data_IF_909350760468
#
_entry.id   IF_909350760468
#
_cell.length_a   1.000
_cell.length_b   1.000
_cell.length_c   1.000
_cell.angle_alpha   90.00
_cell.angle_beta   90.00
_cell.angle_gamma   90.00
#
_symmetry.space_group_name_H-M   'P 1'
#
loop_
_entity.id
_entity.type
_entity.pdbx_description
1 polymer ?
#
# COMPACT_ATOMS: atom_id res chain seq x y z
N UNK A 1 5.41 10.20 11.71
CA UNK A 1 4.30 10.55 11.53
C UNK A 1 3.86 11.68 13.10
N UNK A 2 3.36 12.73 12.43
CA UNK A 2 3.25 13.81 13.77
C UNK A 2 2.06 13.03 14.28
N UNK A 3 2.06 13.79 15.60
CA UNK A 3 1.18 12.90 16.90
C UNK A 3 0.55 14.48 17.02
N UNK A 4 -0.37 14.20 17.88
CA UNK A 4 -1.70 15.01 18.11
C UNK A 4 -2.21 14.80 19.58
N UNK A 5 -2.51 15.61 20.58
CA UNK A 5 -3.80 15.12 21.98
C UNK A 5 -4.95 14.56 21.10
N UNK A 6 -5.51 13.55 21.35
CA UNK A 6 -6.56 13.06 21.62
C UNK A 6 -8.03 14.01 22.02
N UNK A 7 -8.96 13.39 21.17
CA UNK A 7 -9.96 14.14 21.92
C UNK A 7 -10.76 14.70 23.62
N UNK A 8 -9.90 14.30 24.53
CA UNK A 8 -10.14 14.81 25.91
C UNK A 8 -8.58 14.88 26.66
N UNK A 9 -7.69 15.22 25.72
CA UNK A 9 -6.37 15.52 25.38
C UNK A 9 -5.29 13.98 27.16
N UNK A 10 -5.77 13.64 27.20
CA UNK A 10 -5.16 12.14 28.27
C UNK A 10 -4.38 11.69 27.45
N UNK A 11 -4.32 11.47 26.26
CA UNK A 11 -3.04 10.81 25.38
C UNK A 11 -2.76 11.20 23.87
N UNK A 12 -1.40 10.91 23.21
CA UNK A 12 -1.22 11.31 21.67
C UNK A 12 -1.64 10.18 21.01
N UNK A 13 -1.95 10.87 20.04
CA UNK A 13 -2.58 9.60 18.81
C UNK A 13 -1.63 10.71 17.88
N UNK A 14 -1.61 9.56 16.78
CA UNK A 14 -0.63 9.69 15.29
C UNK A 14 -1.87 10.46 14.35
N UNK A 15 -1.41 11.49 13.70
CA UNK A 15 -2.47 12.42 12.61
C UNK A 15 -2.97 11.10 11.67
N UNK A 16 -1.88 10.49 11.25
CA UNK A 16 -2.60 10.00 9.57
C UNK A 16 -1.37 8.78 9.61
N UNK A 17 -1.77 7.23 9.86
CA UNK A 17 -0.29 6.21 9.62
C UNK A 17 -0.14 6.09 8.27
N UNK A 18 1.05 5.63 8.40
CA UNK A 18 1.79 5.90 7.17
C UNK A 18 1.09 4.13 6.29
N UNK A 19 1.52 4.23 4.78
CA UNK A 19 1.48 3.06 4.32
C UNK A 19 2.65 3.12 3.19
N UNK A 20 2.91 1.90 3.03
CA UNK A 20 4.23 2.08 2.08
C UNK A 20 4.00 2.06 0.73
N UNK A 21 2.82 1.92 0.56
CA UNK A 21 2.25 1.80 -1.40
C UNK A 21 1.03 2.87 -1.14
N UNK A 22 0.56 3.85 -2.51
CA UNK A 22 -0.45 4.34 -2.50
C UNK A 22 -1.95 3.67 -1.92
N UNK A 23 -1.91 2.91 -1.13
CA UNK A 23 -3.51 2.26 -0.66
C UNK A 23 -4.91 2.47 -0.96
N UNK A 24 -5.05 4.27 -1.34
CA UNK A 24 -6.26 4.42 -1.48
C UNK A 24 -6.70 4.24 -2.81
N UNK A 25 -5.17 4.13 -3.95
CA UNK A 25 -5.98 3.79 -4.87
C UNK A 25 -5.91 1.97 -5.16
N UNK A 26 -4.74 1.50 -4.50
CA UNK A 26 -4.81 -0.07 -4.79
C UNK A 26 -5.84 -0.92 -3.86
N UNK A 27 -6.54 -0.21 -2.65
CA UNK A 27 -7.32 -0.54 -1.99
C UNK A 27 -8.46 0.19 -2.28
N UNK A 28 -8.60 1.08 -3.00
CA UNK A 28 -10.18 1.83 -3.21
C UNK A 28 -10.62 2.31 -1.95
N UNK A 29 -11.39 2.72 -2.38
CA UNK A 29 -12.66 3.67 -0.91
C UNK A 29 -14.17 3.72 -1.22
N UNK A 30 -15.17 3.10 -0.11
CA UNK A 30 -16.02 3.65 -0.23
C UNK A 30 -17.12 4.23 0.80
N UNK A 31 -17.47 5.27 0.82
CA UNK A 31 -18.25 5.67 2.50
C UNK A 31 -19.06 6.91 2.13
N UNK A 32 -19.42 7.25 3.02
CA UNK A 32 -20.99 8.33 2.72
C UNK A 32 -20.75 8.87 4.62
N UNK A 33 -20.57 9.78 4.52
CA UNK A 33 -20.49 10.88 5.42
C UNK A 33 -21.77 12.00 5.48
N UNK A 34 -21.90 12.71 6.36
CA UNK A 34 -22.60 14.22 6.22
C UNK A 34 -22.20 15.23 5.46
N UNK A 35 -22.50 15.35 3.99
CA UNK A 35 -22.14 16.26 3.21
C UNK A 35 -21.31 15.66 1.95
N UNK A 36 -20.38 14.97 2.43
CA UNK A 36 -19.33 13.78 1.67
C UNK A 36 -19.82 12.98 1.63
N UNK A 37 -19.82 11.97 0.21
CA UNK A 37 -19.56 10.43 -0.08
C UNK A 37 -18.44 10.50 -1.26
N UNK A 38 -17.65 9.69 -1.28
CA UNK A 38 -16.56 8.79 -1.81
C UNK A 38 -16.55 7.47 -2.12
N UNK A 39 -16.07 7.36 -3.79
CA UNK A 39 -16.29 6.12 -4.55
C UNK A 39 -14.92 5.89 -4.86
N UNK A 40 -13.72 5.50 -4.66
CA UNK A 40 -12.75 5.20 -5.37
C UNK A 40 -12.50 4.04 -5.93
N UNK A 41 -12.25 3.30 -6.78
CA UNK A 41 -12.14 1.80 -7.17
C UNK A 41 -11.05 1.47 -6.52
N UNK A 42 -10.69 -0.29 -6.82
CA UNK A 42 -9.52 -0.73 -6.45
C UNK A 42 -8.61 -0.58 -7.86
N UNK A 43 -7.38 -0.62 -7.53
CA UNK A 43 -6.34 -0.48 -8.82
C UNK A 43 -5.44 -1.71 -8.59
N UNK A 44 -4.69 -2.33 -9.77
CA UNK A 44 -3.22 -2.84 -9.34
C UNK A 44 -2.26 -2.47 -9.09
N UNK A 45 -1.82 -3.45 -7.86
CA UNK A 45 -0.37 -2.47 -7.17
C UNK A 45 0.83 -2.93 -8.12
N UNK A 46 0.94 -3.25 -8.92
CA UNK A 46 2.13 -2.95 -10.00
C UNK A 46 1.98 -1.65 -10.99
N UNK A 47 1.02 -1.27 -11.29
CA UNK A 47 0.57 -0.18 -12.33
C UNK A 47 0.74 0.89 -11.25
N UNK A 48 0.18 0.80 -9.77
CA UNK A 48 0.21 1.87 -9.04
C UNK A 48 1.45 2.41 -8.69
N UNK A 49 2.19 1.42 -8.43
CA UNK A 49 3.65 1.55 -8.09
C UNK A 49 4.66 2.19 -9.46
N UNK A 50 4.16 1.54 -10.72
CA UNK A 50 4.65 1.94 -11.57
C UNK A 50 4.72 3.64 -12.04
N UNK A 51 3.21 3.64 -11.88
CA UNK A 51 2.84 4.93 -11.82
C UNK A 51 3.46 7.03 -10.96
N UNK A 52 3.71 5.81 -9.58
CA UNK A 52 4.38 6.02 -8.66
C UNK A 52 5.58 6.73 -8.71
N UNK A 53 6.35 5.62 -9.67
CA UNK A 53 7.91 5.97 -9.64
C UNK A 53 8.03 6.59 -10.57
N UNK A 54 7.33 6.63 -11.91
CA UNK A 54 6.95 7.66 -12.74
C UNK A 54 6.65 9.17 -12.46
N UNK A 55 6.31 9.24 -11.58
CA UNK A 55 5.76 10.48 -10.85
C UNK A 55 6.62 11.27 -10.00
N UNK A 56 7.72 10.14 -9.29
CA UNK A 56 8.61 11.27 -8.38
C UNK A 56 9.77 11.21 -9.89
N UNK A 57 10.24 10.73 -10.92
CA UNK A 57 10.79 10.98 -11.71
C UNK A 57 10.47 12.26 -12.49
N UNK A 58 9.84 12.32 -12.53
CA UNK A 58 8.31 13.26 -13.67
C UNK A 58 7.34 14.40 -12.85
N UNK A 59 7.36 15.17 -11.97
CA UNK A 59 6.76 15.52 -11.63
C UNK A 59 5.47 16.66 -12.23
N UNK A 60 6.19 16.71 -13.22
CA UNK A 60 5.66 17.39 -14.00
C UNK A 60 4.26 16.44 -15.45
N UNK A 61 4.38 15.44 -15.40
CA UNK A 61 3.88 14.05 -15.96
C UNK A 61 2.11 14.56 -15.67
N UNK A 62 1.41 14.60 -16.69
CA UNK A 62 -0.01 14.61 -17.05
C UNK A 62 -0.23 13.67 -16.22
N UNK A 63 -1.86 13.20 -16.34
CA UNK A 63 -2.84 12.27 -16.26
C UNK A 63 -2.59 11.14 -17.41
N UNK A 64 -2.48 12.02 -18.72
CA UNK A 64 -2.54 10.93 -19.34
C UNK A 64 -1.15 9.74 -19.59
N UNK A 65 -0.09 10.51 -19.18
CA UNK A 65 1.49 9.88 -19.15
C UNK A 65 0.80 8.90 -17.70
N UNK A 66 0.81 9.14 -16.57
CA UNK A 66 0.14 8.72 -15.70
C UNK A 66 -0.46 7.25 -16.30
N UNK A 67 -1.70 7.18 -16.80
CA UNK A 67 -2.59 6.42 -17.74
C UNK A 67 -1.88 5.16 -18.02
N UNK A 68 -0.90 5.37 -18.91
CA UNK A 68 0.11 4.61 -19.64
C UNK A 68 0.77 3.12 -18.67
N UNK A 69 1.00 3.56 -16.74
CA UNK A 69 1.12 2.98 -15.97
C UNK A 69 -0.49 2.32 -15.57
N UNK A 70 -1.02 3.29 -15.23
CA UNK A 70 -2.31 2.64 -14.30
C UNK A 70 -3.58 2.75 -15.83
N UNK A 71 -3.61 1.84 -16.18
CA UNK A 71 -4.75 1.16 -17.38
C UNK A 71 -6.34 1.89 -17.02
N UNK A 72 -6.14 1.48 -15.69
CA UNK A 72 -7.89 1.78 -15.12
C UNK A 72 -7.89 1.23 -13.76
N UNK A 73 -9.39 0.67 -13.38
CA UNK A 73 -9.20 0.05 -11.60
C UNK A 73 -9.02 -1.52 -12.41
N UNK A 74 -8.89 -1.99 -10.87
CA UNK A 74 -8.59 -3.69 -11.17
C UNK A 74 -9.30 -4.21 -10.13
N UNK A 75 -10.14 -4.33 -10.56
CA UNK A 75 -11.26 -5.10 -9.25
C UNK A 75 -11.04 -7.29 -9.41
N UNK A 76 -10.99 -7.00 -7.90
CA UNK A 76 -10.52 -8.34 -7.66
C UNK A 76 -11.40 -9.64 -8.41
N UNK A 77 -12.84 -9.13 -8.67
CA UNK A 77 -13.67 -10.07 -9.27
C UNK A 77 -13.38 -10.10 -11.04
N UNK A 78 -12.71 -9.31 -11.65
CA UNK A 78 -12.46 -8.96 -12.91
C UNK A 78 -13.58 -8.52 -13.62
N UNK A 79 -13.86 -8.86 -14.66
CA UNK A 79 -15.02 -8.29 -15.60
C UNK A 79 -14.25 -7.60 -16.82
N UNK A 80 -14.30 -6.94 -17.21
CA UNK A 80 -14.28 -5.98 -18.68
C UNK A 80 -14.73 -4.25 -18.38
N UNK A 81 -13.73 -3.57 -18.31
CA UNK A 81 -14.29 -2.27 -18.21
C UNK A 81 -14.37 -1.49 -19.97
N UNK A 82 -15.41 -0.41 -20.20
CA UNK A 82 -15.74 0.24 -21.34
C UNK A 82 -15.72 1.72 -20.84
N UNK A 83 -15.07 2.75 -21.95
CA UNK A 83 -15.25 4.08 -22.07
C UNK A 83 -14.04 4.72 -21.49
N UNK A 84 -13.01 4.42 -22.00
CA UNK A 84 -11.74 5.00 -21.64
C UNK A 84 -11.41 6.40 -21.61
N UNK A 85 -12.54 7.44 -22.53
CA UNK A 85 -12.61 8.39 -22.79
C UNK A 85 -13.14 9.40 -21.18
N UNK A 86 -13.98 8.37 -20.87
CA UNK A 86 -15.12 8.95 -19.62
C UNK A 86 -14.04 8.65 -18.19
N UNK A 87 -12.93 7.31 -18.01
CA UNK A 87 -12.24 7.02 -17.44
C UNK A 87 -10.45 8.08 -16.95
N UNK A 88 -10.46 8.28 -18.71
CA UNK A 88 -9.59 9.69 -18.34
C UNK A 88 -9.96 10.73 -18.00
N UNK A 89 -11.28 11.49 -17.62
CA UNK A 89 -12.05 12.42 -17.58
C UNK A 89 -11.90 12.29 -16.11
N UNK A 90 -12.43 11.02 -14.91
CA UNK A 90 -12.29 10.43 -13.85
C UNK A 90 -11.35 10.66 -13.19
N UNK A 91 -10.23 9.94 -13.85
CA UNK A 91 -8.74 10.28 -13.32
C UNK A 91 -8.27 11.98 -13.32
N UNK A 92 -8.75 13.03 -14.01
CA UNK A 92 -8.40 14.62 -14.61
C UNK A 92 -9.48 14.76 -12.68
N UNK A 93 -10.41 14.86 -12.88
CA UNK A 93 -11.39 15.14 -12.30
C UNK A 93 -12.02 14.96 -10.85
N UNK A 94 -11.78 13.56 -11.23
CA UNK A 94 -12.45 12.83 -9.79
C UNK A 94 -13.43 12.30 -10.04
N UNK A 95 -14.50 12.26 -10.86
CA UNK A 95 -15.28 12.16 -11.63
C UNK A 95 -15.30 11.33 -12.49
N UNK A 96 -16.25 10.45 -12.61
CA UNK A 96 -16.90 10.17 -14.42
C UNK A 96 -17.40 8.78 -14.41
N UNK A 97 -17.67 8.10 -15.11
CA UNK A 97 -18.49 6.71 -15.55
C UNK A 97 -18.29 5.78 -16.37
N UNK A 98 -17.93 4.91 -15.78
CA UNK A 98 -17.35 3.69 -16.68
C UNK A 98 -18.31 2.68 -16.36
N UNK A 99 -18.24 1.87 -17.84
CA UNK A 99 -18.87 0.46 -17.81
C UNK A 99 -18.17 -0.96 -17.27
N UNK A 100 -18.65 -1.73 -16.45
CA UNK A 100 -18.13 -2.79 -15.66
C UNK A 100 -18.96 -3.69 -16.91
N UNK A 101 -18.71 -4.68 -17.35
CA UNK A 101 -19.04 -6.05 -18.07
C UNK A 101 -19.13 -7.06 -17.79
N UNK A 102 -19.95 -8.26 -17.61
CA UNK A 102 -19.02 -9.37 -17.33
C UNK A 102 -18.41 -10.27 -18.41
N UNK A 103 -17.80 -10.73 -17.94
CA UNK A 103 -16.94 -11.94 -19.22
C UNK A 103 -17.43 -13.57 -20.02
N UNK A 104 -17.91 -13.12 -20.85
CA UNK A 104 -18.80 -13.90 -21.36
C UNK A 104 -18.64 -14.98 -22.36
N UNK A 105 -19.24 -15.72 -22.77
CA UNK A 105 -18.96 -16.65 -23.82
C UNK A 105 -20.17 -17.50 -24.12
N UNK A 106 -20.04 -17.46 -25.59
CA UNK A 106 -21.38 -18.11 -26.32
C UNK A 106 -20.48 -19.92 -26.99
N UNK A 107 -21.20 -20.28 -26.21
CA UNK A 107 -20.46 -21.82 -26.63
C UNK A 107 -21.69 -23.19 -27.41
N UNK A 108 -21.33 -23.48 -28.71
CA UNK A 108 -22.95 -24.29 -28.96
C UNK A 108 -22.46 -26.00 -27.85
N UNK A 109 -23.49 -26.40 -27.89
CA UNK A 109 -23.67 -27.19 -27.22
C UNK A 109 -24.55 -28.41 -28.14
N UNK A 110 -24.58 -29.46 -27.47
CA UNK A 110 -25.52 -31.36 -28.74
C UNK A 110 -26.79 -30.38 -28.73
N UNK A 111 -27.23 -30.82 -29.92
CA UNK A 111 -28.73 -30.88 -30.39
C UNK A 111 -28.81 -29.62 -31.11
N UNK A 112 -28.02 -29.04 -31.80
CA UNK A 112 -27.91 -27.83 -32.36
C UNK A 112 -28.33 -26.64 -31.26
N UNK A 113 -27.91 -26.69 -30.15
CA UNK A 113 -28.60 -25.73 -28.63
C UNK A 113 -27.62 -24.95 -28.43
N UNK A 114 -26.98 -23.89 -27.94
CA UNK A 114 -26.00 -23.06 -27.26
C UNK A 114 -26.59 -22.51 -26.11
N UNK A 115 -25.33 -22.31 -25.31
CA UNK A 115 -25.27 -21.83 -23.91
C UNK A 115 -24.22 -20.51 -23.44
N UNK A 116 -24.76 -19.93 -22.83
CA UNK A 116 -24.18 -18.54 -22.35
C UNK A 116 -22.92 -18.52 -21.43
N UNK A 117 -21.78 -18.97 -21.07
CA UNK A 117 -21.16 -18.93 -20.10
C UNK A 117 -20.55 -17.46 -19.79
N UNK A 118 -20.73 -17.71 -18.07
CA UNK A 118 -20.78 -16.45 -17.30
C UNK A 118 -19.66 -16.96 -16.34
N UNK A 119 -18.20 -16.15 -16.61
CA UNK A 119 -17.10 -16.30 -15.91
C UNK A 119 -16.65 -15.26 -14.99
N UNK A 120 -16.44 -14.03 -15.29
CA UNK A 120 -16.79 -12.89 -14.20
C UNK A 120 -17.81 -12.17 -14.13
N UNK A 121 -18.40 -11.56 -12.86
CA UNK A 121 -19.26 -10.48 -13.20
C UNK A 121 -18.88 -9.37 -12.15
N UNK A 122 -19.82 -8.02 -12.76
CA UNK A 122 -19.20 -6.68 -12.20
C UNK A 122 -18.89 -6.70 -10.50
N UNK A 123 -18.06 -6.00 -10.05
CA UNK A 123 -17.90 -6.03 -9.12
C UNK A 123 -18.78 -5.45 -8.03
N UNK A 124 -18.80 -6.33 -6.61
CA UNK A 124 -19.93 -5.55 -5.89
C UNK A 124 -21.38 -6.26 -6.61
N UNK A 125 -21.43 -7.25 -7.46
CA UNK A 125 -22.77 -7.72 -7.85
C UNK A 125 -23.36 -8.97 -7.54
N UNK A 126 -24.28 -9.04 -6.80
CA UNK A 126 -24.55 -10.57 -5.88
C UNK A 126 -24.86 -11.36 -6.68
N UNK A 127 -24.23 -12.45 -7.04
CA UNK A 127 -24.36 -13.73 -7.99
C UNK A 127 -25.71 -14.36 -7.87
N UNK A 128 -26.05 -14.53 -6.40
CA UNK A 128 -27.66 -15.29 -6.34
C UNK A 128 -28.92 -14.35 -6.96
N UNK A 129 -28.22 -13.06 -6.86
CA UNK A 129 -29.90 -11.94 -6.62
C UNK A 129 -29.41 -11.84 -8.86
N UNK A 130 -28.27 -12.21 -8.74
CA UNK A 130 -28.18 -11.79 -10.53
C UNK A 130 -28.63 -13.36 -11.12
N UNK A 131 -28.70 -14.26 -10.80
CA UNK A 131 -28.90 -15.51 -11.05
C UNK A 131 -30.80 -16.31 -11.14
N UNK A 132 -30.67 -15.53 -9.85
CA UNK A 132 -32.64 -14.86 -9.63
C UNK A 132 -33.20 -14.44 -11.03
N UNK A 133 -32.39 -13.21 -11.02
CA UNK A 133 -32.90 -11.97 -12.05
C UNK A 133 -33.05 -12.53 -13.02
N UNK A 134 -32.32 -13.43 -14.00
CA UNK A 134 -32.06 -13.87 -15.21
C UNK A 134 -33.24 -14.77 -15.47
N UNK A 135 -33.25 -15.60 -14.22
CA UNK A 135 -34.60 -17.13 -14.26
C UNK A 135 -35.59 -16.43 -13.81
N UNK A 136 -36.05 -15.14 -13.39
CA UNK A 136 -36.98 -14.47 -13.64
C UNK A 136 -37.51 -13.36 -15.00
N UNK A 137 -36.15 -13.60 -15.17
CA UNK A 137 -36.39 -13.20 -17.01
C UNK A 137 -37.21 -14.25 -17.79
N UNK A 138 -36.76 -15.26 -17.39
CA UNK A 138 -36.91 -16.69 -18.28
C UNK A 138 -38.51 -17.16 -18.02
N UNK A 139 -38.54 -17.35 -16.80
CA UNK A 139 -40.16 -17.74 -16.15
C UNK A 139 -41.35 -16.75 -16.43
N UNK A 140 -40.75 -15.48 -16.55
CA UNK A 140 -41.66 -14.53 -16.92
C UNK A 140 -42.09 -13.87 -18.35
N UNK A 141 -41.39 -14.69 -19.19
CA UNK A 141 -41.03 -15.09 -20.81
C UNK A 141 -41.01 -13.10 -20.92
N UNK A 142 -40.16 -12.64 -20.53
CA UNK A 142 -39.62 -11.23 -20.83
C UNK A 142 -38.88 -11.41 -21.70
N UNK A 143 -38.23 -12.19 -22.59
CA UNK A 143 -37.66 -12.47 -24.16
C UNK A 143 -38.11 -14.09 -24.47
N UNK A 144 -37.70 -14.32 -25.10
CA UNK A 144 -37.99 -15.79 -25.77
C UNK A 144 -36.33 -16.75 -25.98
N UNK A 145 -36.46 -18.13 -25.45
CA UNK A 145 -35.05 -18.48 -26.21
C UNK A 145 -34.20 -19.21 -25.21
N UNK A 146 -34.15 -18.76 -23.93
CA UNK A 146 -33.57 -19.33 -22.16
C UNK A 146 -34.39 -20.53 -21.97
N UNK A 147 -33.72 -21.39 -21.68
CA UNK A 147 -34.29 -22.76 -21.48
C UNK A 147 -33.85 -23.33 -19.83
N UNK A 148 -33.08 -22.50 -19.71
CA UNK A 148 -32.29 -23.08 -18.04
C UNK A 148 -31.07 -21.92 -17.29
N UNK A 149 -31.36 -21.54 -16.13
CA UNK A 149 -30.17 -20.82 -15.82
C UNK A 149 -29.73 -21.87 -14.66
N UNK A 150 -28.51 -21.79 -14.79
CA UNK A 150 -27.81 -22.55 -13.35
C UNK A 150 -26.27 -21.96 -12.86
N UNK A 151 -26.44 -21.83 -11.61
CA UNK A 151 -25.45 -21.48 -10.69
C UNK A 151 -24.07 -22.89 -10.89
N UNK A 152 -23.14 -22.99 -11.39
CA UNK A 152 -21.77 -24.11 -11.51
C UNK A 152 -20.80 -23.74 -11.50
N UNK A 153 -20.95 -22.83 -10.34
CA UNK A 153 -19.47 -22.12 -9.00
C UNK A 153 -18.93 -23.28 -8.77
N UNK A 154 -17.44 -23.23 -8.55
CA UNK A 154 -17.10 -24.67 -7.45
C UNK A 154 -15.53 -23.68 -6.82
N UNK A 155 -14.86 -24.51 -6.44
CA UNK A 155 -13.35 -24.46 -6.14
C UNK A 155 -12.53 -23.74 -7.14
N UNK A 156 -12.93 -23.83 -8.51
CA UNK A 156 -11.89 -23.17 -9.32
C UNK A 156 -12.54 -21.86 -9.91
N UNK A 157 -13.81 -21.37 -9.32
CA UNK A 157 -13.94 -20.62 -9.59
C UNK A 157 -15.42 -19.84 -9.99
N UNK A 158 -15.85 -18.70 -10.24
CA UNK A 158 -17.65 -18.68 -10.55
C UNK A 158 -17.82 -18.70 -11.90
N UNK A 159 -18.71 -19.43 -12.25
CA UNK A 159 -19.77 -20.49 -13.50
C UNK A 159 -21.17 -20.05 -13.45
N UNK A 160 -21.90 -19.30 -14.12
CA UNK A 160 -22.98 -19.03 -14.32
C UNK A 160 -23.52 -19.62 -15.87
N UNK A 161 -24.03 -20.30 -15.98
CA UNK A 161 -24.60 -21.15 -17.31
C UNK A 161 -26.02 -20.61 -17.49
N UNK A 162 -26.19 -19.67 -18.79
CA UNK A 162 -27.52 -19.64 -19.32
C UNK A 162 -27.56 -20.96 -21.06
N UNK A 163 -28.36 -21.90 -20.22
CA UNK A 163 -28.79 -22.69 -21.27
C UNK A 163 -30.04 -21.83 -22.51
N UNK A 164 -29.86 -22.17 -23.70
CA UNK A 164 -30.36 -21.72 -24.55
C UNK A 164 -31.14 -22.92 -25.22
N UNK A 165 -32.57 -22.73 -25.89
CA UNK A 165 -33.35 -23.35 -26.73
C UNK A 165 -32.47 -23.11 -27.84
N UNK A 166 -33.52 -24.32 -28.93
CA UNK A 166 -32.69 -24.61 -30.05
C UNK A 166 -32.71 -23.02 -31.55
N UNK A 167 -31.74 -23.37 -32.12
CA UNK A 167 -32.04 -21.75 -32.70
C UNK A 167 -32.33 -20.70 -32.15
N UNK A 168 -32.36 -20.44 -30.94
CA UNK A 168 -32.14 -19.08 -30.23
C UNK A 168 -31.27 -18.09 -30.83
N UNK A 169 -31.61 -16.88 -30.72
CA UNK A 169 -30.41 -15.96 -30.81
C UNK A 169 -29.49 -15.49 -30.12
N UNK A 170 -28.36 -16.20 -29.48
CA UNK A 170 -27.75 -16.13 -28.40
C UNK A 170 -27.26 -14.62 -28.27
N UNK A 171 -26.78 -14.59 -29.48
CA UNK A 171 -25.95 -12.40 -29.23
C UNK A 171 -27.25 -11.42 -28.75
N UNK A 172 -27.96 -11.78 -28.99
CA UNK A 172 -29.77 -10.99 -28.69
C UNK A 172 -29.92 -11.16 -27.85
N UNK A 173 -30.24 -12.29 -27.05
CA UNK A 173 -30.03 -12.97 -25.53
C UNK A 173 -29.32 -11.92 -24.55
N UNK A 174 -28.10 -12.32 -24.95
CA UNK A 174 -27.12 -12.10 -24.24
C UNK A 174 -26.76 -9.83 -24.07
N UNK A 175 -27.10 -9.49 -25.33
CA UNK A 175 -27.06 -8.00 -25.44
C UNK A 175 -28.33 -7.93 -24.39
N UNK A 176 -29.83 -8.63 -24.12
CA UNK A 176 -30.41 -8.05 -23.52
C UNK A 176 -30.51 -8.25 -22.16
N UNK A 177 -29.73 -9.12 -21.78
CA UNK A 177 -29.52 -9.31 -20.61
C UNK A 177 -28.46 -8.28 -19.98
N UNK A 178 -27.13 -7.98 -20.20
CA UNK A 178 -26.47 -6.56 -20.78
C UNK A 178 -27.01 -5.78 -19.97
N UNK A 179 -28.15 -5.28 -21.08
CA UNK A 179 -28.81 -4.12 -20.29
C UNK A 179 -30.64 -4.33 -19.39
N UNK A 180 -30.70 -5.39 -19.36
CA UNK A 180 -31.91 -5.41 -18.26
C UNK A 180 -31.37 -6.20 -16.95
N UNK A 181 -30.10 -6.34 -16.70
CA UNK A 181 -29.51 -6.77 -15.48
C UNK A 181 -28.54 -6.44 -15.09
N UNK A 182 -27.92 -6.96 -13.84
CA UNK A 182 -26.84 -6.68 -13.45
C UNK A 182 -25.61 -7.04 -13.95
N UNK A 183 -25.48 -7.83 -14.83
CA UNK A 183 -24.30 -8.72 -15.80
C UNK A 183 -23.68 -7.47 -16.18
N UNK A 184 -23.96 -6.09 -16.79
CA UNK A 184 -23.21 -4.70 -16.78
C UNK A 184 -23.82 -4.22 -16.38
N UNK A 185 -23.23 -3.20 -14.98
CA UNK A 185 -23.32 -2.35 -14.50
C UNK A 185 -21.99 -0.80 -14.83
N UNK A 186 -23.01 -0.16 -14.24
CA UNK A 186 -22.13 1.78 -14.64
C UNK A 186 -21.50 1.73 -13.32
N UNK A 187 -20.27 2.50 -13.06
CA UNK A 187 -19.36 2.22 -11.98
C UNK A 187 -19.13 4.12 -12.01
N UNK A 188 -19.17 4.39 -10.91
CA UNK A 188 -19.75 6.06 -11.06
C UNK A 188 -18.33 6.00 -9.98
N UNK A 189 -17.12 6.88 -10.46
CA UNK A 189 -16.26 7.40 -9.85
C UNK A 189 -16.63 8.83 -8.75
N UNK A 190 -16.63 8.64 -7.59
CA UNK A 190 -16.28 10.02 -7.19
C UNK A 190 -15.04 10.22 -6.18
N UNK A 191 -14.10 10.72 -6.51
CA UNK A 191 -12.86 10.05 -5.47
C UNK A 191 -12.57 11.35 -4.82
N UNK A 192 -13.27 11.34 -3.37
CA UNK A 192 -13.16 12.59 -2.33
C UNK A 192 -12.29 11.74 -1.40
N UNK A 193 -11.20 12.67 -1.10
CA UNK A 193 -10.55 12.24 -0.22
C UNK A 193 -9.98 13.12 0.55
N UNK A 194 -8.85 12.98 2.06
CA UNK A 194 -8.46 14.12 2.68
C UNK A 194 -7.22 14.82 2.49
N UNK A 195 -7.36 15.65 1.60
CA UNK A 195 -6.16 16.48 1.18
C UNK A 195 -5.58 17.21 2.15
N UNK A 196 -4.53 17.46 2.99
CA UNK A 196 -4.43 19.04 3.96
C UNK A 196 -5.32 18.77 4.86
N UNK A 197 -5.48 18.40 5.42
CA UNK A 197 -7.07 17.71 6.27
C UNK A 197 -8.39 18.47 5.57
N UNK A 198 -8.30 18.32 4.79
CA UNK A 198 -10.04 19.13 4.07
C UNK A 198 -10.19 17.63 3.33
N UNK A 199 -11.88 17.43 3.12
CA UNK A 199 -12.10 16.75 1.86
C UNK A 199 -11.77 17.42 1.05
N UNK A 200 -11.72 17.35 -0.30
CA UNK A 200 -11.42 17.45 -1.52
C UNK A 200 -11.49 16.42 -2.61
N UNK A 201 -12.19 16.75 -3.69
CA UNK A 201 -12.24 16.14 -4.85
C UNK A 201 -10.75 15.90 -5.43
N UNK A 202 -10.60 14.96 -5.83
CA UNK A 202 -9.39 14.64 -6.19
C UNK A 202 -8.83 13.66 -7.41
N UNK A 203 -8.36 14.13 -8.35
CA UNK A 203 -7.61 12.82 -9.57
C UNK A 203 -6.62 12.11 -9.30
N UNK A 204 -6.31 11.44 -10.27
CA UNK A 204 -5.25 10.53 -10.61
C UNK A 204 -4.10 11.12 -9.62
N UNK A 205 -3.06 12.19 -10.57
CA UNK A 205 -2.06 12.84 -10.14
C UNK A 205 -2.44 13.50 -8.78
N UNK A 206 -3.19 13.93 -8.10
CA UNK A 206 -3.36 14.64 -6.68
C UNK A 206 -3.36 13.45 -5.56
N UNK A 207 -3.75 12.39 -6.10
CA UNK A 207 -3.59 11.57 -4.79
C UNK A 207 -1.78 11.01 -5.07
N UNK A 208 -1.61 10.80 -6.23
CA UNK A 208 -0.05 10.59 -6.45
C UNK A 208 1.11 11.09 -5.63
N UNK A 209 0.99 12.63 -6.24
CA UNK A 209 1.57 13.68 -5.80
C UNK A 209 1.48 14.04 -4.25
N UNK A 210 0.26 13.56 -2.94
CA UNK A 210 -0.21 13.52 -1.91
C UNK A 210 0.47 12.32 -1.15
N UNK A 211 0.45 11.10 -1.89
CA UNK A 211 1.16 10.52 -0.94
C UNK A 211 2.87 10.53 -1.40
N UNK A 212 3.54 10.94 -2.25
CA UNK A 212 5.24 11.19 -2.29
C UNK A 212 6.02 11.75 -1.16
N UNK A 213 4.64 13.04 -1.42
CA UNK A 213 4.98 14.16 -0.20
C UNK A 213 4.91 13.84 0.79
N UNK A 214 3.65 12.96 1.37
CA UNK A 214 3.92 12.45 2.62
C UNK A 214 4.45 11.30 2.79
N UNK A 215 4.74 10.80 2.08
CA UNK A 215 6.05 9.29 2.03
C UNK A 215 7.72 9.73 2.10
N UNK A 216 7.90 11.26 1.62
CA UNK A 216 8.77 12.02 1.79
C UNK A 216 9.33 12.56 3.25
N UNK A 217 8.02 13.05 4.09
CA UNK A 217 8.29 13.22 5.46
C UNK A 217 8.06 12.07 6.28
N UNK A 218 7.33 11.01 5.99
CA UNK A 218 7.61 9.58 6.97
C UNK A 218 8.94 9.29 6.50
N UNK A 219 9.84 9.11 5.35
CA UNK A 219 11.21 8.32 5.17
C UNK A 219 12.25 9.66 5.76
N UNK A 220 11.84 10.74 5.88
CA UNK A 220 12.56 11.77 6.65
C UNK A 220 12.75 12.08 7.84
N UNK A 221 11.58 11.52 8.91
CA UNK A 221 11.38 11.19 9.93
C UNK A 221 11.71 9.65 10.78
N UNK A 222 11.49 8.81 10.19
CA UNK A 222 12.22 7.85 10.04
C UNK A 222 13.50 7.37 10.06
N UNK A 223 14.02 8.27 9.22
CA UNK A 223 15.79 8.82 9.24
C UNK A 223 16.20 9.04 10.20
N UNK A 224 15.78 10.24 10.37
CA UNK A 224 15.91 11.18 11.93
C UNK A 224 16.47 10.48 13.27
N UNK A 225 15.21 9.27 13.41
CA UNK A 225 15.11 8.47 14.44
C UNK A 225 15.95 7.48 14.42
N UNK A 226 16.16 6.87 13.05
CA UNK A 226 17.29 5.91 12.90
C UNK A 226 18.51 6.42 13.36
N UNK A 227 19.07 7.84 12.60
CA UNK A 227 20.48 8.12 12.96
C UNK A 227 20.55 8.49 14.58
N UNK A 228 19.70 9.43 15.20
CA UNK A 228 19.59 9.49 16.61
C UNK A 228 20.15 8.27 16.97
N UNK A 229 19.49 6.85 17.00
CA UNK A 229 19.64 5.56 18.01
C UNK A 229 20.58 5.35 17.35
N UNK A 230 21.20 5.24 16.03
CA UNK A 230 22.30 5.00 15.88
C UNK A 230 23.54 5.51 16.18
N UNK A 231 23.81 7.03 16.25
CA UNK A 231 24.68 8.08 16.99
C UNK A 231 24.46 7.58 18.36
N UNK A 232 23.32 7.63 19.45
CA UNK A 232 23.26 7.49 20.69
C UNK A 232 24.34 5.86 21.15
N UNK A 233 23.89 5.06 20.23
CA UNK A 233 24.40 3.89 20.88
C UNK A 233 26.34 3.59 20.34
N UNK A 234 26.46 4.17 19.13
CA UNK A 234 27.57 4.90 18.75
C UNK A 234 29.14 5.44 19.87
N UNK A 235 27.84 6.73 20.72
CA UNK A 235 28.66 6.88 21.45
C UNK A 235 28.73 6.24 23.14
N UNK A 236 27.87 5.29 23.08
CA UNK A 236 28.33 4.01 23.95
C UNK A 236 29.43 3.07 23.30
N UNK A 237 29.26 2.59 22.66
CA UNK A 237 30.22 1.87 21.84
C UNK A 237 31.82 2.74 22.68
N UNK A 238 31.91 3.51 21.77
CA UNK A 238 33.20 4.54 21.92
C UNK A 238 33.09 5.06 23.32
N UNK A 239 32.44 4.76 24.23
CA UNK A 239 32.30 5.24 26.30
C UNK A 239 33.09 3.88 26.13
N UNK A 240 32.65 2.19 25.69
CA UNK A 240 32.58 1.50 26.47
C UNK A 240 34.02 0.97 25.82
N UNK A 241 34.60 0.93 24.44
CA UNK A 241 35.62 0.73 23.94
C UNK A 241 36.99 1.58 24.12
N UNK A 242 36.75 2.75 24.95
CA UNK A 242 38.02 3.31 25.60
C UNK A 242 38.44 2.87 26.81
N UNK A 243 36.62 2.98 27.82
CA UNK A 243 37.29 1.85 28.96
C UNK A 243 37.48 0.67 29.03
N UNK A 244 37.45 -0.05 28.24
CA UNK A 244 38.24 -1.11 27.69
C UNK A 244 39.78 -1.15 27.23
N UNK A 245 40.12 0.09 26.79
CA UNK A 245 41.92 0.68 26.54
C UNK A 245 42.25 0.63 27.72
N UNK A 246 41.88 0.92 28.68
CA UNK A 246 42.56 1.66 30.53
C UNK A 246 41.51 0.89 31.23
N UNK A 247 41.58 -0.15 31.08
CA UNK A 247 40.55 -1.51 32.05
C UNK A 247 41.14 -1.66 33.54
N UNK A 248 42.21 -1.49 33.93
CA UNK A 248 42.74 -1.68 35.10
C UNK A 248 42.45 -0.41 35.76
N UNK A 249 42.46 0.83 34.94
CA UNK A 249 42.22 2.02 35.69
C UNK A 249 40.79 1.92 36.01
N UNK A 250 40.05 2.23 34.95
CA UNK A 250 38.62 2.12 35.04
C UNK A 250 38.29 1.08 36.20
N UNK A 251 38.79 -0.57 36.43
CA UNK A 251 38.14 -1.47 37.65
C UNK A 251 38.85 -0.49 38.92
N UNK A 252 39.82 -0.07 39.16
CA UNK A 252 40.55 0.53 40.06
C UNK A 252 39.47 1.81 40.91
N UNK A 253 39.15 2.75 39.70
CA UNK A 253 38.56 3.57 40.47
C UNK A 253 37.34 2.94 40.89
N UNK A 254 36.21 2.16 40.29
CA UNK A 254 35.31 1.92 40.41
C UNK A 254 35.20 0.95 41.62
N UNK A 255 36.14 0.36 42.10
CA UNK A 255 36.60 0.06 43.66
C UNK A 255 36.39 0.54 44.98
N UNK A 256 37.69 1.84 44.42
CA UNK A 256 37.44 2.86 44.99
C UNK A 256 36.23 3.91 45.28
N UNK A 257 34.99 3.20 44.93
CA UNK A 257 34.23 4.51 45.09
C UNK A 257 32.93 4.16 46.03
N UNK A 258 32.48 4.99 46.64
CA UNK A 258 31.78 4.58 47.68
C UNK A 258 30.38 4.10 47.07
N UNK A 259 29.77 3.79 45.69
CA UNK A 259 28.36 3.74 45.50
C UNK A 259 28.54 3.92 43.62
N UNK A 260 27.51 3.67 43.01
CA UNK A 260 27.13 3.51 42.12
C UNK A 260 27.58 4.76 41.27
N UNK A 261 26.24 5.49 42.14
CA UNK A 261 26.83 7.36 41.78
C UNK A 261 28.19 7.92 41.57
N UNK A 262 28.70 7.32 42.60
CA UNK A 262 30.10 8.01 42.85
C UNK A 262 30.82 7.57 42.00
N UNK A 263 30.95 6.10 41.50
CA UNK A 263 31.73 5.57 40.58
C UNK A 263 31.37 6.28 38.67
N UNK A 264 30.15 6.86 38.71
CA UNK A 264 29.79 7.23 37.67
C UNK A 264 30.38 9.00 37.63
N UNK A 265 30.12 9.29 38.56
CA UNK A 265 30.86 10.65 38.74
C UNK A 265 32.10 10.77 38.63
N UNK A 266 33.03 10.51 39.51
CA UNK A 266 34.33 9.91 38.89
C UNK A 266 34.77 9.52 37.66
N UNK A 267 34.49 8.43 37.34
CA UNK A 267 34.76 8.32 35.71
C UNK A 267 34.29 9.52 34.55
N UNK A 268 33.43 10.17 35.17
CA UNK A 268 33.28 11.42 34.27
C UNK A 268 34.44 12.79 34.59
N UNK A 269 34.48 12.80 35.56
CA UNK A 269 35.90 13.51 36.32
C UNK A 269 36.94 13.66 35.56
N UNK A 270 37.76 12.18 36.07
CA UNK A 270 38.91 11.63 36.05
C UNK A 270 39.38 11.48 34.42
N UNK A 271 38.16 10.65 33.67
CA UNK A 271 38.83 10.37 32.10
C UNK A 271 37.93 10.72 31.19
N UNK A 272 37.04 11.92 31.52
CA UNK A 272 36.20 12.47 30.48
C UNK A 272 35.38 11.96 29.44
N UNK A 273 34.46 10.76 30.31
CA UNK A 273 33.48 9.90 29.92
C UNK A 273 32.33 10.99 30.25
N UNK A 274 30.76 10.44 28.97
CA UNK A 274 30.02 10.74 29.29
C UNK A 274 29.08 10.34 30.78
N UNK A 275 28.11 11.03 31.27
CA UNK A 275 27.06 10.08 32.26
C UNK A 275 26.61 9.26 31.44
N UNK A 276 26.69 9.11 30.56
CA UNK A 276 25.64 8.15 29.57
C UNK A 276 26.35 7.12 29.52
N UNK A 277 27.80 7.21 29.22
CA UNK A 277 28.56 5.99 29.45
C UNK A 277 29.17 5.42 30.24
N UNK A 278 29.26 6.60 31.28
CA UNK A 278 29.76 6.07 32.82
C UNK A 278 28.52 4.83 33.47
N UNK A 279 27.65 5.58 32.76
CA UNK A 279 26.29 4.49 32.99
C UNK A 279 26.08 3.03 32.64
N UNK A 280 27.10 3.11 31.30
CA UNK A 280 26.76 1.90 30.31
C UNK A 280 28.28 1.23 30.98
N UNK A 281 29.12 1.85 31.60
CA UNK A 281 30.45 0.97 31.88
C UNK A 281 30.33 0.60 33.27
N UNK A 282 29.49 1.08 34.21
CA UNK A 282 29.55 0.75 35.79
C UNK A 282 28.46 -0.51 35.62
N UNK A 283 27.38 -0.26 34.72
CA UNK A 283 26.62 -1.57 34.33
C UNK A 283 27.34 -2.82 33.60
N UNK A 284 28.03 -2.53 33.12
CA UNK A 284 28.66 -3.92 32.35
C UNK A 284 29.40 -4.92 33.43
N UNK A 285 28.67 -6.53 32.71
CA UNK A 285 29.30 -7.67 33.84
C UNK A 285 31.04 -7.85 33.29
N UNK A 286 31.55 -8.37 34.19
CA UNK A 286 32.79 -7.96 34.60
C UNK A 286 33.52 -9.41 33.14
N UNK A 287 32.75 -10.06 33.33
CA UNK A 287 32.73 -11.44 31.94
C UNK A 287 32.29 -10.77 30.99
N UNK A 288 32.09 -10.12 30.62
CA UNK A 288 32.07 -9.20 28.96
C UNK A 288 33.28 -8.58 28.89
N UNK A 289 34.41 -8.32 29.63
CA UNK A 289 35.41 -7.51 29.27
C UNK A 289 36.60 -8.18 28.96
N UNK A 290 36.33 -9.42 27.95
CA UNK A 290 37.07 -10.75 26.86
C UNK A 290 37.46 -9.67 25.76
N UNK A 291 38.35 -10.28 25.42
CA UNK A 291 38.79 -9.67 24.02
C UNK A 291 38.28 -10.28 23.04
N UNK A 292 37.10 -10.94 22.96
CA UNK A 292 36.12 -11.45 22.18
C UNK A 292 35.17 -10.43 22.03
N UNK A 293 34.67 -9.74 23.20
CA UNK A 293 33.99 -8.24 23.08
C UNK A 293 34.50 -7.10 22.34
N UNK A 294 35.78 -6.90 22.65
CA UNK A 294 36.48 -6.12 21.88
C UNK A 294 36.21 -6.20 20.22
N UNK A 295 36.33 -6.86 19.93
CA UNK A 295 35.94 -7.35 18.36
C UNK A 295 34.96 -6.98 18.41
N UNK A 296 33.88 -7.64 18.77
CA UNK A 296 32.37 -7.60 18.78
C UNK A 296 32.16 -6.17 18.61
N UNK A 297 32.69 -4.95 19.83
CA UNK A 297 32.30 -3.43 19.81
C UNK A 297 33.14 -3.05 18.50
N UNK A 298 34.02 -3.07 18.10
CA UNK A 298 35.03 -2.66 17.07
C UNK A 298 34.34 -3.04 15.85
N UNK A 299 33.59 -4.65 15.58
CA UNK A 299 32.37 -4.52 14.67
C UNK A 299 31.37 -3.48 14.17
N UNK A 300 30.69 -3.73 15.44
CA UNK A 300 29.35 -2.91 15.86
C UNK A 300 29.74 -1.19 15.44
N UNK A 301 30.76 -0.76 15.97
CA UNK A 301 31.75 0.51 15.51
C UNK A 301 31.54 0.47 14.15
N UNK A 302 32.22 0.05 13.05
CA UNK A 302 32.50 -0.02 11.71
C UNK A 302 30.64 -0.02 11.52
N UNK A 303 29.54 -0.95 11.70
CA UNK A 303 28.55 -0.94 11.38
C UNK A 303 27.47 0.32 11.43
N UNK A 304 27.71 0.83 12.97
CA UNK A 304 26.91 2.20 12.97
C UNK A 304 27.91 3.25 12.32
N UNK A 305 28.91 3.33 11.78
CA UNK A 305 29.43 4.23 11.30
C UNK A 305 28.99 4.32 9.63
N UNK A 306 28.64 2.94 9.16
CA UNK A 306 28.17 2.99 7.98
C UNK A 306 26.91 3.37 7.90
N UNK A 307 25.86 2.65 8.75
CA UNK A 307 24.70 3.16 8.75
C UNK A 307 24.33 4.85 9.03
N UNK A 308 25.14 5.14 9.63
CA UNK A 308 25.28 6.80 10.32
C UNK A 308 25.52 7.97 9.02
N UNK A 309 26.28 7.34 8.30
CA UNK A 309 26.45 7.91 6.91
C UNK A 309 26.06 7.71 5.36
N UNK A 310 24.89 6.60 5.94
CA UNK A 310 23.63 6.45 4.85
C UNK A 310 22.67 7.21 5.40
N UNK A 311 22.35 7.44 6.39
CA UNK A 311 21.50 8.00 7.07
C UNK A 311 21.54 9.57 6.96
N UNK A 312 22.45 10.17 7.05
CA UNK A 312 22.97 11.41 6.65
C UNK A 312 23.37 11.90 5.45
N UNK A 313 23.56 10.45 4.29
CA UNK A 313 23.51 10.97 3.12
C UNK A 313 22.16 11.19 2.73
N UNK A 314 20.83 10.42 2.87
CA UNK A 314 19.54 10.54 2.70
C UNK A 314 18.83 11.77 3.46
N UNK A 315 18.88 12.23 4.24
CA UNK A 315 18.66 13.49 5.45
C UNK A 315 19.55 15.08 4.19
N UNK A 316 20.85 14.54 3.67
CA UNK A 316 21.33 15.68 2.89
C UNK A 316 20.82 15.75 1.54
N UNK A 317 20.21 14.82 0.83
CA UNK A 317 19.82 15.16 -0.57
C UNK A 317 18.46 14.47 -0.79
N UNK A 318 17.67 15.41 -1.56
CA UNK A 318 16.55 14.78 -1.87
C UNK A 318 16.51 13.99 -2.84
N UNK A 319 17.24 14.04 -3.69
CA UNK A 319 17.54 13.03 -4.81
C UNK A 319 17.86 11.43 -3.89
N UNK A 320 18.74 11.12 -2.79
CA UNK A 320 18.91 10.29 -2.45
C UNK A 320 17.29 9.70 -1.19
N UNK A 321 17.11 10.51 -0.87
CA UNK A 321 15.95 10.20 -0.50
C UNK A 321 14.90 9.41 -1.23
N UNK A 322 14.45 10.64 -2.47
CA UNK A 322 13.60 9.66 -3.76
C UNK A 322 14.33 8.29 -3.75
N UNK A 323 15.67 8.08 -4.07
CA UNK A 323 15.90 6.80 -4.33
C UNK A 323 15.46 5.70 -3.50
N UNK A 324 15.95 5.70 -2.59
CA UNK A 324 15.24 4.87 -1.00
C UNK A 324 13.38 4.82 -1.31
N UNK A 325 13.12 5.85 -1.37
CA UNK A 325 11.49 5.38 -1.74
C UNK A 325 11.23 4.87 -3.15
N UNK A 326 11.51 5.05 -4.39
CA UNK A 326 11.58 4.10 -5.43
C UNK A 326 12.24 2.77 -5.01
N UNK A 327 13.50 2.58 -4.23
CA UNK A 327 13.76 1.23 -4.08
C UNK A 327 12.98 0.51 -3.58
N UNK A 328 12.28 1.11 -2.17
CA UNK A 328 11.26 0.06 -1.42
C UNK A 328 10.18 -0.14 -2.21
N UNK A 329 9.60 0.94 -3.17
CA UNK A 329 8.42 0.50 -4.25
C UNK A 329 8.59 -0.81 -5.02
N UNK A 330 9.87 -0.60 -5.68
CA UNK A 330 10.24 -1.48 -6.50
C UNK A 330 9.94 -2.81 -5.63
N UNK A 331 11.13 -2.89 -4.57
CA UNK A 331 10.77 -4.22 -4.05
C UNK A 331 9.58 -4.68 -3.49
N UNK A 332 8.51 -4.02 -3.01
CA UNK A 332 7.24 -4.32 -2.27
C UNK A 332 6.61 -4.45 -4.07
N UNK A 333 6.67 -3.83 -5.18
CA UNK A 333 6.25 -4.52 -6.30
C UNK A 333 6.70 -6.08 -6.65
N UNK A 334 7.51 -5.81 -6.50
CA UNK A 334 8.63 -7.68 -6.98
C UNK A 334 8.20 -8.73 -5.90
N UNK A 335 7.67 -8.12 -4.71
CA UNK A 335 7.02 -9.49 -3.71
C UNK A 335 5.95 -9.65 -3.61
N UNK A 336 5.05 -8.52 -4.30
CA UNK A 336 3.59 -8.49 -3.88
C UNK A 336 2.41 -8.11 -5.25
N UNK A 337 3.13 -8.16 -5.93
CA UNK A 337 2.56 -7.49 -7.20
C UNK A 337 1.85 -8.87 -8.10
N UNK A 338 0.59 -8.34 -7.94
CA UNK A 338 0.44 -9.59 -9.30
C UNK A 338 -0.82 -9.11 -10.50
N UNK A 339 -0.71 -9.95 -11.78
CA UNK A 339 -1.23 -9.62 -12.89
C UNK A 339 -2.89 -9.27 -12.84
N UNK A 340 -3.08 -8.16 -13.99
CA UNK A 340 -4.15 -7.62 -13.78
C UNK A 340 -5.42 -8.40 -14.21
N UNK A 341 -6.28 -7.94 -13.40
CA UNK A 341 -7.82 -9.11 -13.71
C UNK A 341 -8.45 -8.71 -14.55
N UNK A 342 -8.89 -7.26 -14.24
CA UNK A 342 -9.95 -6.74 -14.91
C UNK A 342 -9.30 -6.11 -16.29
N UNK A 343 -9.80 -6.35 -17.47
CA UNK A 343 -10.02 -6.20 -18.71
C UNK A 343 -10.03 -4.51 -18.57
N UNK A 344 -9.34 -4.10 -19.72
CA UNK A 344 -9.56 -2.41 -20.48
C UNK A 344 -10.43 -2.13 -21.72
N UNK A 345 -11.44 -2.53 -22.44
CA UNK A 345 -12.02 -2.60 -23.44
C UNK A 345 -11.95 -0.88 -24.28
N UNK A 346 -11.25 -0.76 -25.46
CA UNK A 346 -11.00 0.37 -25.91
C UNK A 346 -12.87 0.68 -26.75
#
# INVERSE_FOLDING_TARGET
VEFVLNFDDTEEEPTVLPARYPNLLVNGATGISAGYATEIPTHNLGEVIDATIHAIDHPKATVKELMQFVKGPDFPTGGIIQGIEELEQAYETGRGKVVIRSKTKIEPIKGGKSQIIISEIPYEVNKALLVKKIDEIRLNKKIDGIAEVRDESDRTGLQIVVELKKEANAEGILNYLLKNTDLQVNYNFNMVAIDERRPVQVGLKTILTSYINFQKEVITRRTQYDLKKAQDRLHIVDGLMKALSILDEVIALIRNSKDKKHAKERLVETYDFTMIQAEAIVSLQLYRLTNTDITILQNEKLDLNEQIATFLSILKSEKTLLQVMKSELRDLKKKYATPRLTQIQA
#
